data_IF_954684232035
#
_entry.id   IF_954684232035
#
_cell.length_a   1.000
_cell.length_b   1.000
_cell.length_c   1.000
_cell.angle_alpha   90.00
_cell.angle_beta   90.00
_cell.angle_gamma   90.00
#
_symmetry.space_group_name_H-M   'P 1'
#
loop_
_entity.id
_entity.type
_entity.pdbx_description
1 polymer ?
#
# COMPACT_ATOMS: atom_id res chain seq x y z
N UNK A 1 -12.89 25.66 -25.06
CA UNK A 1 -12.01 24.35 -24.98
C UNK A 1 -12.74 23.53 -23.77
N UNK A 2 -13.29 22.02 -23.92
CA UNK A 2 -14.31 21.80 -22.49
C UNK A 2 -12.71 20.48 -22.66
N UNK A 3 -12.39 20.73 -22.03
CA UNK A 3 -11.39 19.42 -21.62
C UNK A 3 -12.35 18.46 -21.24
N UNK A 4 -12.85 17.73 -21.43
CA UNK A 4 -13.26 16.32 -21.10
C UNK A 4 -12.58 15.72 -20.57
N UNK A 5 -12.71 15.77 -18.94
CA UNK A 5 -11.84 14.57 -18.59
C UNK A 5 -12.97 13.27 -18.07
N UNK A 6 -12.16 12.62 -19.79
CA UNK A 6 -12.46 11.22 -19.49
C UNK A 6 -12.03 10.39 -18.34
N UNK A 7 -13.03 10.81 -17.46
CA UNK A 7 -13.14 9.24 -16.05
C UNK A 7 -13.26 8.37 -16.62
N UNK A 8 -12.37 7.85 -17.61
CA UNK A 8 -12.40 5.95 -17.57
C UNK A 8 -12.11 4.90 -16.46
N UNK A 9 -12.91 4.97 -15.90
CA UNK A 9 -12.51 4.17 -14.59
C UNK A 9 -11.66 2.86 -14.87
N UNK A 10 -10.27 3.47 -13.88
CA UNK A 10 -9.25 2.39 -14.04
C UNK A 10 -9.98 0.73 -13.96
N UNK A 11 -10.23 0.15 -15.05
CA UNK A 11 -10.83 -1.07 -14.94
C UNK A 11 -9.47 -1.73 -14.19
N UNK A 12 -10.34 -2.92 -12.85
CA UNK A 12 -9.00 -3.25 -12.55
C UNK A 12 -8.19 -4.66 -13.31
N UNK A 13 -7.38 -5.11 -12.89
CA UNK A 13 -6.95 -6.76 -14.19
C UNK A 13 -8.05 -7.09 -14.45
N UNK A 14 -7.69 -7.88 -15.85
CA UNK A 14 -8.79 -8.89 -16.38
C UNK A 14 -8.48 -10.27 -15.30
N UNK A 15 -9.64 -10.72 -14.51
CA UNK A 15 -9.92 -11.41 -13.70
C UNK A 15 -8.87 -12.78 -14.34
N UNK A 16 -8.36 -13.59 -13.07
CA UNK A 16 -7.24 -14.59 -13.89
C UNK A 16 -8.49 -15.86 -14.15
N UNK A 17 -7.93 -16.39 -15.31
CA UNK A 17 -8.16 -17.63 -15.69
C UNK A 17 -8.46 -18.94 -14.88
N UNK A 18 -8.04 -18.99 -13.34
CA UNK A 18 -7.89 -19.88 -11.87
C UNK A 18 -8.88 -19.29 -11.60
N UNK A 19 -10.17 -19.68 -11.01
CA UNK A 19 -11.11 -19.67 -10.30
C UNK A 19 -10.57 -19.11 -9.21
N UNK A 20 -9.96 -19.89 -8.33
CA UNK A 20 -9.44 -19.84 -7.03
C UNK A 20 -8.84 -18.39 -7.12
N UNK A 21 -7.76 -18.13 -7.76
CA UNK A 21 -6.65 -16.46 -7.90
C UNK A 21 -8.17 -15.47 -8.29
N UNK A 22 -8.81 -15.83 -8.80
CA UNK A 22 -9.90 -14.96 -8.97
C UNK A 22 -10.47 -14.51 -7.66
N UNK A 23 -10.56 -15.65 -6.55
CA UNK A 23 -11.97 -15.47 -5.45
C UNK A 23 -10.90 -14.97 -4.51
N UNK A 24 -9.55 -14.97 -4.62
CA UNK A 24 -8.70 -14.72 -3.52
C UNK A 24 -8.26 -13.31 -3.54
N UNK A 25 -8.15 -12.57 -5.26
CA UNK A 25 -7.91 -11.60 -5.71
C UNK A 25 -9.35 -10.47 -5.65
N UNK A 26 -10.37 -11.10 -5.62
CA UNK A 26 -11.47 -10.10 -5.21
C UNK A 26 -12.12 -10.11 -3.64
N UNK A 27 -11.78 -10.90 -2.76
CA UNK A 27 -11.30 -11.14 -1.23
C UNK A 27 -10.79 -9.93 -0.88
N UNK A 28 -9.20 -9.95 -2.25
CA UNK A 28 -8.38 -8.76 -0.90
C UNK A 28 -8.24 -7.53 -1.50
N UNK A 29 -9.06 -7.37 -3.08
CA UNK A 29 -9.54 -6.46 -3.45
C UNK A 29 -11.07 -5.46 -2.66
N UNK A 30 -11.63 -6.61 -1.80
CA UNK A 30 -12.63 -5.94 -0.79
C UNK A 30 -12.23 -5.13 0.09
N UNK A 31 -11.25 -6.12 0.67
CA UNK A 31 -10.51 -5.82 2.14
C UNK A 31 -9.67 -4.16 1.54
N UNK A 32 -9.04 -4.51 0.85
CA UNK A 32 -8.14 -2.80 0.30
C UNK A 32 -8.81 -2.01 0.23
N UNK A 33 -10.44 -2.02 -0.76
CA UNK A 33 -11.39 -0.87 -0.89
C UNK A 33 -11.89 -0.60 0.91
N UNK A 34 -12.21 -1.37 1.42
CA UNK A 34 -12.56 -0.87 3.30
C UNK A 34 -11.11 -0.20 3.64
N UNK A 35 -9.84 -0.59 3.50
CA UNK A 35 -9.06 -0.26 4.19
C UNK A 35 -8.82 1.38 3.90
N UNK A 36 -8.58 1.28 2.47
CA UNK A 36 -8.34 2.85 1.79
C UNK A 36 -9.47 3.56 2.19
N UNK A 37 -11.01 3.58 2.21
CA UNK A 37 -11.56 4.38 2.60
C UNK A 37 -11.82 4.44 4.26
N UNK A 38 -10.88 3.74 5.19
CA UNK A 38 -10.37 3.72 6.45
C UNK A 38 -9.33 4.82 6.63
N UNK A 39 -8.67 4.93 5.11
CA UNK A 39 -6.81 5.98 5.15
C UNK A 39 -7.16 7.11 4.55
N UNK A 40 -8.72 7.05 4.23
CA UNK A 40 -9.06 8.44 3.66
C UNK A 40 -9.72 9.27 4.83
N UNK A 41 -10.17 8.82 5.98
CA UNK A 41 -11.27 9.00 7.01
C UNK A 41 -9.96 9.75 8.07
N UNK A 42 -8.65 8.94 8.20
CA UNK A 42 -7.66 8.55 8.74
C UNK A 42 -6.70 10.22 8.73
N UNK A 43 -6.51 10.23 7.00
CA UNK A 43 -5.91 11.77 5.85
C UNK A 43 -6.62 13.10 7.05
N UNK A 44 -8.04 12.87 6.74
CA UNK A 44 -9.19 13.94 7.08
C UNK A 44 -8.93 14.13 8.77
N UNK A 45 -8.90 13.24 9.45
CA UNK A 45 -8.64 12.90 11.01
C UNK A 45 -6.94 14.08 11.59
N UNK A 46 -6.22 13.22 10.63
CA UNK A 46 -4.92 13.90 10.77
C UNK A 46 -4.55 15.54 10.25
N UNK A 47 -5.07 15.87 9.56
CA UNK A 47 -5.45 17.14 8.86
C UNK A 47 -5.82 18.28 10.06
N UNK A 48 -6.91 17.38 10.49
CA UNK A 48 -7.82 18.64 11.57
C UNK A 48 -6.98 18.35 13.05
N UNK A 49 -6.07 17.25 13.44
CA UNK A 49 -5.29 17.41 14.37
C UNK A 49 -4.34 18.41 14.08
N UNK A 50 -3.40 18.01 13.06
CA UNK A 50 -2.36 19.32 12.87
C UNK A 50 -3.14 21.03 12.84
N UNK A 51 -4.20 21.06 12.39
CA UNK A 51 -4.32 22.53 12.35
C UNK A 51 -4.95 22.52 13.80
N UNK A 52 -5.67 21.73 14.62
CA UNK A 52 -5.67 22.03 15.98
C UNK A 52 -4.58 22.09 16.52
N UNK A 53 -3.39 21.65 16.35
CA UNK A 53 -2.17 21.60 17.29
C UNK A 53 -1.36 23.16 16.88
N UNK A 54 -1.51 23.66 15.52
CA UNK A 54 -0.91 24.76 14.99
C UNK A 54 -1.88 26.21 16.08
N UNK A 55 -3.57 26.00 15.72
CA UNK A 55 -4.24 26.97 16.31
C UNK A 55 -4.54 27.00 18.06
N UNK A 56 -4.04 25.86 18.86
CA UNK A 56 -3.70 25.82 20.08
C UNK A 56 -2.37 26.61 20.36
N UNK A 57 -1.06 26.46 19.89
CA UNK A 57 -0.03 26.74 19.63
C UNK A 57 0.16 28.26 19.77
N UNK A 58 -0.79 28.85 18.55
CA UNK A 58 -0.72 30.57 18.63
C UNK A 58 -1.77 30.99 19.39
N UNK A 59 -2.33 30.26 19.30
CA UNK A 59 -4.03 31.69 20.31
C UNK A 59 -4.20 30.89 21.55
N UNK A 60 -3.60 29.98 21.76
CA UNK A 60 -3.94 29.34 23.59
C UNK A 60 -2.73 29.56 24.03
N UNK A 61 -1.40 29.35 23.46
CA UNK A 61 -0.30 29.31 24.27
C UNK A 61 -0.11 28.86 24.49
N UNK A 62 -0.89 27.02 24.34
CA UNK A 62 -0.77 26.02 25.32
C UNK A 62 -0.25 24.62 24.00
N UNK A 63 0.89 24.57 24.12
CA UNK A 63 1.69 23.36 23.25
C UNK A 63 1.42 21.69 23.69
N UNK A 64 0.30 21.07 23.01
CA UNK A 64 -0.30 20.00 23.36
C UNK A 64 1.00 18.56 22.28
N UNK A 65 1.68 18.02 23.76
CA UNK A 65 2.71 17.07 23.16
C UNK A 65 2.20 15.47 22.44
N UNK A 66 0.89 15.62 22.55
CA UNK A 66 0.33 14.44 21.72
C UNK A 66 0.11 14.02 20.10
N UNK A 67 -0.10 15.23 19.60
CA UNK A 67 -0.70 15.42 18.33
C UNK A 67 0.38 14.96 16.86
N UNK A 68 1.54 15.03 17.72
CA UNK A 68 2.78 14.85 16.76
C UNK A 68 2.44 13.32 16.20
N UNK A 69 2.63 12.76 17.35
CA UNK A 69 2.57 11.13 17.77
C UNK A 69 1.66 10.79 16.30
N UNK A 70 0.20 11.38 17.02
CA UNK A 70 -0.53 10.86 16.46
C UNK A 70 -0.71 10.92 15.02
N UNK A 71 -0.46 11.94 14.95
CA UNK A 71 -0.49 12.33 12.99
C UNK A 71 0.58 11.39 12.44
N UNK A 72 1.62 11.67 12.96
CA UNK A 72 2.78 10.25 12.31
C UNK A 72 1.84 9.08 12.29
N UNK A 73 1.15 8.72 13.41
CA UNK A 73 1.06 7.38 13.29
C UNK A 73 -0.18 7.19 12.43
N UNK A 74 -1.26 7.74 12.29
CA UNK A 74 -1.99 8.03 11.33
C UNK A 74 -1.26 7.75 9.80
N UNK A 75 -0.60 8.57 9.48
CA UNK A 75 -0.04 8.77 8.35
C UNK A 75 0.57 7.24 7.77
N UNK A 76 1.80 6.94 9.09
CA UNK A 76 2.13 5.46 8.86
C UNK A 76 1.11 4.43 8.40
N UNK A 77 0.17 4.20 9.10
CA UNK A 77 -1.48 3.56 8.59
C UNK A 77 -1.82 3.58 7.12
N UNK A 78 -1.98 4.91 6.71
CA UNK A 78 -2.45 5.70 5.83
C UNK A 78 -1.41 4.84 4.54
N UNK A 79 -0.25 5.46 4.44
CA UNK A 79 0.80 4.95 3.75
C UNK A 79 0.83 3.65 3.23
N UNK A 80 0.87 2.10 4.27
CA UNK A 80 1.01 1.01 4.16
C UNK A 80 -0.62 0.34 4.05
N UNK A 81 -1.57 0.89 4.55
CA UNK A 81 -3.06 0.15 4.15
C UNK A 81 -3.33 0.60 2.38
N UNK A 82 -3.15 2.07 2.22
CA UNK A 82 -3.63 2.44 0.65
C UNK A 82 -2.66 1.68 -0.12
N UNK A 83 -0.83 1.37 -0.02
CA UNK A 83 -0.03 0.79 -0.94
C UNK A 83 -0.81 -0.97 -1.78
N UNK A 84 -1.49 -1.45 -0.88
CA UNK A 84 -2.20 -2.71 -1.44
C UNK A 84 -3.27 -2.18 -2.41
N UNK A 85 -4.01 -1.04 -2.02
CA UNK A 85 -5.04 -1.36 -2.78
C UNK A 85 -4.31 -0.07 -4.33
N UNK A 86 -3.25 0.84 -4.42
CA UNK A 86 -2.53 1.96 -5.08
C UNK A 86 -2.21 0.17 -6.07
N UNK A 87 -1.43 -0.74 -5.76
CA UNK A 87 -0.64 -1.70 -6.61
C UNK A 87 -1.62 -2.51 -7.07
N UNK A 88 -3.00 -2.59 -6.60
CA UNK A 88 -3.70 -3.76 -7.27
C UNK A 88 -4.11 -2.99 -8.57
N UNK A 89 -4.28 -1.67 -9.12
CA UNK A 89 -5.06 -0.52 -9.75
C UNK A 89 -3.60 -0.13 -10.51
N UNK A 90 -2.48 -0.44 -10.54
CA UNK A 90 -1.28 0.15 -10.72
C UNK A 90 -0.66 -1.18 -11.46
N UNK A 91 -1.97 -1.71 -12.46
CA UNK A 91 -1.34 -2.51 -13.50
C UNK A 91 0.16 -1.93 -14.40
N UNK A 92 1.23 -2.17 -13.87
CA UNK A 92 2.10 -1.69 -15.25
C UNK A 92 2.32 -0.25 -15.34
N UNK A 93 2.24 0.81 -14.46
CA UNK A 93 2.96 1.96 -14.98
C UNK A 93 4.66 1.81 -15.26
N UNK A 94 5.10 0.52 -14.68
CA UNK A 94 6.84 0.09 -15.34
C UNK A 94 7.01 0.49 -16.46
N UNK A 95 7.75 1.15 -16.69
CA UNK A 95 8.45 2.22 -18.06
C UNK A 95 7.68 1.53 -19.70
N UNK A 96 6.16 1.87 -19.54
CA UNK A 96 5.64 2.04 -20.69
C UNK A 96 6.50 2.19 -21.74
N UNK A 97 7.15 3.67 -21.17
CA UNK A 97 7.83 4.30 -22.40
C UNK A 97 9.41 3.61 -23.46
N UNK A 98 9.26 2.18 -22.63
CA UNK A 98 10.48 1.08 -22.80
C UNK A 98 9.76 -0.24 -23.00
N UNK A 99 8.74 -0.27 -22.97
CA UNK A 99 7.48 -1.32 -23.57
C UNK A 99 7.60 -1.25 -24.96
N UNK A 100 7.25 0.03 -25.38
CA UNK A 100 7.14 0.11 -27.18
C UNK A 100 8.35 0.08 -27.76
N UNK A 101 9.75 -0.02 -27.37
CA UNK A 101 11.02 -0.24 -28.15
C UNK A 101 11.16 -2.04 -28.17
N UNK A 102 10.35 -2.77 -27.18
CA UNK A 102 11.14 -3.86 -26.97
C UNK A 102 10.31 -5.46 -28.04
N UNK A 103 10.76 -6.27 -28.37
CA UNK A 103 9.99 -7.61 -28.96
C UNK A 103 9.16 -7.44 -28.00
N UNK A 104 7.63 -8.37 -28.16
CA UNK A 104 6.73 -8.90 -27.13
C UNK A 104 7.08 -10.28 -26.36
N UNK A 105 8.18 -11.10 -26.46
CA UNK A 105 8.84 -11.79 -25.87
C UNK A 105 9.18 -11.40 -24.49
N UNK A 106 10.71 -10.47 -25.02
CA UNK A 106 11.47 -9.60 -24.04
C UNK A 106 10.65 -8.84 -22.97
N UNK A 107 9.56 -8.26 -23.65
CA UNK A 107 9.14 -7.45 -22.77
C UNK A 107 8.05 -8.45 -21.66
N UNK A 108 7.50 -9.01 -22.25
CA UNK A 108 6.76 -10.50 -21.30
C UNK A 108 7.61 -11.01 -20.14
N UNK A 109 8.90 -11.23 -19.99
CA UNK A 109 10.21 -11.88 -19.75
C UNK A 109 10.63 -10.73 -18.46
N UNK A 110 10.57 -9.17 -18.83
CA UNK A 110 10.91 -8.09 -18.23
C UNK A 110 10.27 -8.09 -17.33
N UNK A 111 8.51 -7.87 -17.51
CA UNK A 111 7.41 -7.85 -16.52
C UNK A 111 7.42 -8.59 -15.73
N UNK A 112 8.08 -9.78 -15.86
CA UNK A 112 7.61 -11.33 -14.85
C UNK A 112 8.59 -11.42 -14.08
N UNK A 113 10.04 -10.60 -14.30
CA UNK A 113 10.99 -10.52 -13.92
C UNK A 113 11.33 -9.50 -12.67
N UNK A 114 10.44 -8.13 -13.05
CA UNK A 114 10.24 -7.01 -12.42
C UNK A 114 9.39 -7.32 -10.89
N UNK A 115 8.27 -8.34 -11.82
CA UNK A 115 7.48 -8.98 -10.43
C UNK A 115 7.37 -9.48 -9.66
N UNK A 116 8.56 -10.80 -10.01
CA UNK A 116 9.21 -11.47 -9.06
C UNK A 116 10.23 -10.87 -8.14
N UNK A 117 10.79 -10.22 -8.74
CA UNK A 117 11.92 -9.31 -7.89
C UNK A 117 10.98 -8.45 -6.89
N UNK A 118 10.04 -7.56 -7.24
CA UNK A 118 9.18 -6.87 -6.72
C UNK A 118 8.50 -7.81 -5.36
N UNK A 119 8.20 -8.64 -5.98
CA UNK A 119 7.15 -9.91 -4.75
C UNK A 119 8.52 -10.16 -3.50
N UNK A 120 9.31 -10.46 -4.24
CA UNK A 120 10.66 -11.46 -3.29
C UNK A 120 11.20 -10.28 -2.43
N UNK A 121 11.41 -8.92 -2.64
CA UNK A 121 11.46 -7.93 -1.94
C UNK A 121 10.60 -7.62 -0.64
N UNK A 122 9.23 -6.99 -1.35
CA UNK A 122 8.18 -6.93 -0.31
C UNK A 122 8.02 -8.17 0.46
N UNK A 123 8.13 -9.71 0.38
CA UNK A 123 8.01 -10.37 1.35
C UNK A 123 8.81 -10.44 2.18
N UNK A 124 10.59 -10.15 2.09
CA UNK A 124 11.13 -9.97 3.01
C UNK A 124 11.18 -8.82 3.68
N UNK A 125 10.79 -7.59 3.18
CA UNK A 125 10.26 -6.55 3.84
C UNK A 125 8.92 -6.68 4.86
N UNK A 126 8.45 -7.46 4.80
CA UNK A 126 7.06 -8.01 5.27
C UNK A 126 7.66 -8.56 7.02
N UNK A 127 8.38 -9.82 6.44
CA UNK A 127 9.40 -10.33 7.16
C UNK A 127 9.95 -9.30 8.56
N UNK A 128 10.64 -8.57 7.75
CA UNK A 128 11.91 -7.36 8.57
C UNK A 128 10.58 -6.51 9.38
N UNK A 129 9.28 -6.11 8.87
CA UNK A 129 8.74 -5.51 9.18
C UNK A 129 7.70 -6.25 11.13
N UNK A 130 7.55 -7.54 10.84
CA UNK A 130 7.01 -8.15 11.84
C UNK A 130 8.05 -8.69 12.66
N UNK A 131 9.27 -8.85 12.43
CA UNK A 131 10.57 -8.65 13.43
C UNK A 131 10.39 -7.44 14.53
N UNK A 132 10.44 -6.42 13.40
CA UNK A 132 10.30 -4.96 14.22
C UNK A 132 9.54 -4.84 15.14
N UNK A 133 7.82 -5.24 14.64
CA UNK A 133 6.93 -5.20 15.40
C UNK A 133 6.78 -6.11 16.40
N UNK A 134 7.46 -7.10 16.72
CA UNK A 134 7.98 -8.38 17.78
C UNK A 134 8.86 -7.58 19.00
N UNK A 135 9.97 -7.03 18.52
CA UNK A 135 10.99 -6.14 18.96
C UNK A 135 10.38 -5.44 19.82
N UNK A 136 9.60 -3.87 19.60
CA UNK A 136 9.10 -2.83 20.14
C UNK A 136 8.29 -3.59 21.30
N UNK A 137 7.14 -4.66 20.78
CA UNK A 137 6.59 -5.10 21.61
C UNK A 137 7.07 -5.98 22.90
N UNK A 138 8.08 -6.14 22.61
CA UNK A 138 8.92 -7.19 23.27
C UNK A 138 9.66 -6.56 24.54
N UNK A 139 10.84 -5.03 23.92
CA UNK A 139 11.43 -4.62 24.56
C UNK A 139 11.00 -3.42 24.99
N UNK A 140 9.22 -3.27 24.81
CA UNK A 140 8.56 -2.04 25.28
C UNK A 140 9.08 -0.61 24.87
N UNK A 141 9.43 -0.21 23.50
CA UNK A 141 10.05 0.56 22.78
C UNK A 141 9.08 1.86 22.75
N UNK A 142 9.51 3.05 23.08
CA UNK A 142 8.54 4.21 22.90
C UNK A 142 9.39 5.05 22.27
N UNK A 143 8.14 6.34 21.88
CA UNK A 143 8.74 7.15 20.97
C UNK A 143 9.70 8.36 21.94
N UNK A 144 10.92 8.32 21.39
CA UNK A 144 11.71 9.70 21.71
C UNK A 144 11.30 10.97 22.29
N UNK A 145 9.79 11.08 22.55
CA UNK A 145 8.95 12.42 22.80
C UNK A 145 8.77 12.27 24.15
N UNK A 146 8.25 13.61 24.81
CA UNK A 146 7.81 13.53 26.53
C UNK A 146 6.36 12.65 26.05
N UNK A 147 5.91 12.38 25.05
CA UNK A 147 4.57 11.93 25.09
C UNK A 147 4.69 10.12 25.25
N UNK A 148 6.07 10.11 24.34
CA UNK A 148 6.65 8.51 24.52
C UNK A 148 5.71 7.36 24.43
N UNK A 149 4.61 7.23 23.48
CA UNK A 149 3.87 6.42 23.06
C UNK A 149 4.37 5.20 22.78
N UNK A 150 3.61 3.87 22.88
CA UNK A 150 4.63 2.68 22.17
C UNK A 150 4.35 2.41 20.61
N UNK A 151 6.11 1.86 20.14
CA UNK A 151 6.26 1.78 18.98
C UNK A 151 5.27 0.68 18.07
N UNK A 152 4.80 -0.58 18.78
CA UNK A 152 4.32 -1.07 18.47
C UNK A 152 3.00 -0.94 17.72
N UNK A 153 2.09 0.16 17.68
CA UNK A 153 0.88 0.22 17.09
C UNK A 153 1.73 1.09 15.49
N UNK A 154 2.60 1.42 15.46
CA UNK A 154 2.81 2.18 14.29
C UNK A 154 3.47 0.77 13.32
N UNK A 155 4.50 0.22 13.84
CA UNK A 155 4.78 -0.96 13.75
C UNK A 155 4.21 -2.20 12.76
N UNK A 156 2.76 -2.27 13.87
CA UNK A 156 2.03 -2.97 13.76
C UNK A 156 0.93 -3.23 12.40
N UNK A 157 0.65 -1.88 12.22
CA UNK A 157 -0.01 -1.04 10.96
C UNK A 157 0.66 -1.60 9.68
N UNK A 158 2.25 -1.12 9.77
CA UNK A 158 3.59 -1.30 8.91
C UNK A 158 3.62 -2.89 8.43
N UNK A 159 3.53 -3.88 9.29
CA UNK A 159 3.61 -5.29 8.58
C UNK A 159 2.75 -5.79 8.89
N UNK A 160 1.10 -5.28 8.91
CA UNK A 160 -0.33 -5.47 8.31
C UNK A 160 -0.01 -4.97 6.91
N UNK A 161 0.29 -3.60 6.61
CA UNK A 161 -0.04 -3.24 5.09
C UNK A 161 1.23 -4.16 4.44
N UNK A 162 2.05 -3.84 4.59
CA UNK A 162 3.46 -5.13 3.67
C UNK A 162 2.60 -6.12 3.54
N UNK A 163 2.33 -6.67 4.51
CA UNK A 163 1.59 -8.36 4.16
C UNK A 163 0.79 -8.34 3.35
N UNK A 164 -0.14 -7.19 3.02
CA UNK A 164 -1.39 -7.11 2.21
C UNK A 164 -0.74 -6.97 0.68
N UNK A 165 0.32 -5.87 0.91
CA UNK A 165 1.30 -5.48 -0.50
C UNK A 165 1.64 -6.76 -1.30
N UNK A 166 2.56 -7.90 -0.47
CA UNK A 166 3.36 -8.82 -0.81
C UNK A 166 2.17 -9.78 -1.45
N UNK A 167 1.23 -9.95 -0.32
CA UNK A 167 -0.50 -11.07 -0.79
C UNK A 167 -0.25 -10.55 -2.06
N UNK A 168 -0.69 -9.23 -2.20
CA UNK A 168 -1.51 -8.62 -3.85
C UNK A 168 -0.79 -8.51 -5.16
N UNK A 169 0.94 -8.47 -4.56
CA UNK A 169 1.88 -8.94 -5.63
C UNK A 169 2.56 -10.33 -5.89
N UNK A 170 1.68 -11.41 -5.10
CA UNK A 170 2.20 -12.91 -5.11
C UNK A 170 1.02 -13.26 -6.17
N UNK A 171 -0.27 -12.74 -6.02
CA UNK A 171 -1.59 -12.83 -6.94
C UNK A 171 -1.42 -12.51 -7.86
N UNK A 172 -0.95 -11.19 -8.29
CA UNK A 172 -0.35 -10.81 -9.46
C UNK A 172 0.17 -11.50 -10.67
N UNK A 173 1.29 -12.20 -9.77
CA UNK A 173 2.29 -12.73 -10.40
C UNK A 173 1.91 -14.29 -10.60
N UNK A 174 0.80 -14.98 -9.82
CA UNK A 174 0.73 -16.26 -10.17
C UNK A 174 -0.46 -15.99 -11.20
N UNK A 175 -1.47 -15.06 -11.34
CA UNK A 175 -2.52 -14.66 -12.23
C UNK A 175 -1.26 -14.63 -13.31
N UNK A 176 -0.44 -14.07 -13.59
CA UNK A 176 0.83 -13.44 -14.76
C UNK A 176 1.27 -15.36 -15.45
N UNK A 177 1.19 -16.03 -14.54
CA UNK A 177 1.80 -17.39 -14.59
C UNK A 177 0.83 -18.24 -14.92
N UNK A 178 -0.46 -18.15 -15.13
CA UNK A 178 -1.41 -19.18 -14.78
C UNK A 178 -2.16 -18.59 -16.25
N UNK A 179 -2.27 -18.00 -16.50
CA UNK A 179 -2.53 -17.05 -17.42
C UNK A 179 -2.47 -17.81 -19.12
N UNK A 180 -2.76 -18.17 -19.65
CA UNK A 180 -2.34 -19.43 -21.08
C UNK A 180 -1.81 -17.66 -21.95
N UNK A 181 -0.87 -18.19 -22.79
CA UNK A 181 -0.30 -17.36 -23.75
C UNK A 181 -1.64 -17.44 -25.35
N UNK A 182 -2.73 -17.35 -24.76
CA UNK A 182 -3.18 -17.50 -25.77
C UNK A 182 -4.33 -16.15 -26.32
N UNK A 183 -3.69 -15.27 -26.29
CA UNK A 183 -3.76 -13.69 -26.82
C UNK A 183 -3.06 -13.02 -27.45
N UNK A 184 -1.81 -14.29 -28.12
CA UNK A 184 -1.27 -13.32 -29.12
C UNK A 184 -0.89 -14.27 -30.50
N UNK A 185 -2.15 -14.21 -30.94
CA UNK A 185 -2.39 -14.79 -32.00
C UNK A 185 -2.95 -13.04 -33.15
#
# INVERSE_FOLDING_TARGET
>A
MSHGVELTPSRGPAPPDNAVIAALTAALDKLNRGLMALSMIAVVLTAIVLTYSVVSRYFFHAPTDWQDEASVFMLVGVTFFCTAYVQYHRGHIGIEAIAGLLPRRVNAARLLFVDLVSTLFCAFFTWKSWLLFHEAWVDGQTTSSTFAPPLWIPYSMMAAGMTLLSLQLLLQTLARLTNKPEQAA
#
